data_IF_449288676553
#
_entry.id   IF_449288676553
#
_cell.length_a   1.000
_cell.length_b   1.000
_cell.length_c   1.000
_cell.angle_alpha   90.00
_cell.angle_beta   90.00
_cell.angle_gamma   90.00
#
_symmetry.space_group_name_H-M   'P 1'
#
loop_
_entity.id
_entity.type
_entity.pdbx_description
1 polymer ?
#
# COMPACT_ATOMS: atom_id res chain seq x y z
N UNK A 1 -16.41 19.36 -9.55
CA UNK A 1 -17.10 18.27 -8.75
C UNK A 1 -17.53 17.37 -10.07
N UNK A 2 -16.62 16.99 -10.79
CA UNK A 2 -17.12 16.24 -12.00
C UNK A 2 -16.50 15.05 -12.11
N UNK A 3 -15.24 14.37 -11.43
CA UNK A 3 -14.24 13.72 -11.87
C UNK A 3 -14.62 12.16 -10.84
N UNK A 4 -15.60 12.58 -9.51
CA UNK A 4 -15.63 11.22 -8.81
C UNK A 4 -17.01 10.31 -8.96
N UNK A 5 -17.30 10.60 -10.35
CA UNK A 5 -18.60 9.37 -10.93
C UNK A 5 -17.94 8.57 -11.83
N UNK A 6 -16.76 9.13 -12.75
CA UNK A 6 -16.39 8.21 -13.35
C UNK A 6 -15.57 6.42 -13.24
N UNK A 7 -14.73 7.00 -12.41
CA UNK A 7 -13.97 5.71 -11.42
C UNK A 7 -14.51 4.88 -10.26
N UNK A 8 -15.58 5.14 -10.03
CA UNK A 8 -16.54 4.16 -9.10
C UNK A 8 -16.72 3.22 -9.34
N UNK A 9 -17.29 2.85 -10.76
CA UNK A 9 -17.58 1.38 -11.85
C UNK A 9 -16.51 0.46 -11.69
N UNK A 10 -15.19 1.47 -12.04
CA UNK A 10 -13.74 0.37 -12.03
C UNK A 10 -13.39 -0.60 -11.20
N UNK A 11 -13.16 -1.88 -11.29
CA UNK A 11 -12.67 -2.61 -11.08
C UNK A 11 -10.84 -2.12 -10.73
N UNK A 12 -10.20 -3.27 -9.37
CA UNK A 12 -8.95 -2.78 -9.36
C UNK A 12 -8.16 -3.19 -10.66
N UNK A 13 -8.41 -3.91 -11.24
CA UNK A 13 -7.91 -4.45 -12.61
C UNK A 13 -7.50 -3.52 -13.45
N UNK A 14 -9.00 -3.19 -13.89
CA UNK A 14 -9.53 -2.48 -14.96
C UNK A 14 -8.64 -0.63 -14.39
N UNK A 15 -8.29 -0.21 -13.26
CA UNK A 15 -7.86 0.67 -12.42
C UNK A 15 -6.37 0.46 -12.53
N UNK A 16 -5.55 -0.41 -12.81
CA UNK A 16 -4.38 -0.70 -13.24
C UNK A 16 -3.88 -0.61 -14.59
N UNK A 17 -5.09 -1.39 -15.89
CA UNK A 17 -4.93 -1.50 -16.96
C UNK A 17 -4.72 0.00 -17.49
N UNK A 18 -5.47 0.95 -16.77
CA UNK A 18 -5.81 2.35 -17.58
C UNK A 18 -4.77 2.81 -17.06
N UNK A 19 -4.18 3.07 -15.41
CA UNK A 19 -2.88 3.44 -15.30
C UNK A 19 -1.55 2.84 -15.85
N UNK A 20 -1.74 2.08 -16.31
CA UNK A 20 -0.63 1.65 -17.35
C UNK A 20 -0.28 2.00 -18.61
N UNK A 21 -2.27 2.29 -19.51
CA UNK A 21 -2.15 2.69 -20.43
C UNK A 21 -1.80 4.48 -20.59
N UNK A 22 -2.55 4.95 -19.70
CA UNK A 22 -2.12 6.14 -18.93
C UNK A 22 -2.15 6.89 -18.12
N UNK A 23 -0.77 7.41 -17.68
CA UNK A 23 -0.74 7.13 -15.93
C UNK A 23 -0.85 8.78 -15.52
N UNK A 24 -2.52 8.37 -15.33
CA UNK A 24 -3.62 9.86 -15.23
C UNK A 24 -3.35 9.77 -13.44
N UNK A 25 -2.71 11.11 -13.42
CA UNK A 25 -2.98 11.61 -11.53
C UNK A 25 -4.32 11.56 -10.89
N UNK A 26 -5.58 11.64 -11.73
CA UNK A 26 -6.85 11.31 -11.03
C UNK A 26 -7.05 10.20 -10.57
N UNK A 27 -6.79 9.20 -11.43
CA UNK A 27 -6.96 8.03 -11.49
C UNK A 27 -6.44 7.41 -10.06
N UNK A 28 -4.86 7.59 -10.50
CA UNK A 28 -4.00 7.00 -9.06
C UNK A 28 -4.65 7.71 -7.74
N UNK A 29 -5.15 9.09 -7.55
CA UNK A 29 -5.72 9.71 -6.63
C UNK A 29 -6.62 8.53 -6.24
N UNK A 30 -7.57 8.32 -7.44
CA UNK A 30 -8.59 7.82 -6.95
C UNK A 30 -8.45 5.79 -6.16
N UNK A 31 -7.56 5.68 -6.77
CA UNK A 31 -6.97 4.44 -6.17
C UNK A 31 -6.80 4.42 -4.72
N UNK A 32 -5.73 5.24 -4.28
CA UNK A 32 -5.13 6.22 -3.47
C UNK A 32 -6.26 5.93 -2.43
N UNK A 33 -7.36 6.79 -2.75
CA UNK A 33 -8.14 7.11 -1.60
C UNK A 33 -8.81 5.84 -0.97
N UNK A 34 -9.30 5.04 -2.35
CA UNK A 34 -10.06 3.84 -1.90
C UNK A 34 -8.87 2.61 -1.57
N UNK A 35 -8.25 2.79 -1.49
CA UNK A 35 -7.58 1.68 -1.17
C UNK A 35 -6.82 2.12 0.84
N UNK A 36 -6.37 3.76 0.44
CA UNK A 36 -5.27 3.84 1.60
C UNK A 36 -5.59 3.49 3.47
N UNK A 37 -7.06 3.67 3.00
CA UNK A 37 -7.82 3.82 4.49
C UNK A 37 -7.94 2.31 5.18
N UNK A 38 -8.08 1.28 3.85
CA UNK A 38 -8.38 -0.09 4.19
C UNK A 38 -6.86 -0.85 4.58
N UNK A 39 -6.15 -0.19 4.06
CA UNK A 39 -4.48 -1.17 4.40
C UNK A 39 -3.80 -0.30 5.13
N UNK A 40 -4.24 1.22 5.88
CA UNK A 40 -3.82 1.52 7.31
C UNK A 40 -4.78 0.50 8.23
N UNK A 41 -5.66 0.33 8.39
CA UNK A 41 -6.31 -0.39 9.42
C UNK A 41 -5.60 -2.38 9.18
N UNK A 42 -5.55 -2.10 8.21
CA UNK A 42 -4.80 -3.62 7.62
C UNK A 42 -3.32 -3.64 8.63
N UNK A 43 -2.50 -2.65 8.58
CA UNK A 43 -1.14 -2.59 8.79
C UNK A 43 -1.18 -2.04 10.24
N UNK A 44 -2.41 -1.55 11.00
CA UNK A 44 -2.08 -1.44 12.12
C UNK A 44 -2.41 -2.74 13.34
N UNK A 45 -2.76 -3.71 12.26
CA UNK A 45 -3.09 -4.82 13.63
C UNK A 45 -1.97 -5.47 13.25
N UNK A 46 -0.47 -5.16 12.54
CA UNK A 46 0.95 -5.56 12.94
C UNK A 46 1.74 -4.47 13.91
N UNK A 47 1.62 -3.19 13.07
CA UNK A 47 2.63 -2.16 13.83
C UNK A 47 2.14 -1.32 15.36
N UNK A 48 0.97 -1.47 15.71
CA UNK A 48 0.48 -0.83 16.71
C UNK A 48 0.04 0.64 16.75
N UNK A 49 0.92 1.09 15.42
CA UNK A 49 1.22 2.64 15.28
C UNK A 49 0.46 3.50 14.61
N UNK A 50 0.09 4.41 14.38
CA UNK A 50 -0.33 4.97 13.45
C UNK A 50 0.37 5.58 12.10
N UNK A 51 1.29 6.43 12.74
CA UNK A 51 2.18 7.13 11.94
C UNK A 51 3.02 5.98 11.14
N UNK A 52 3.74 4.49 11.78
CA UNK A 52 4.38 3.60 11.00
C UNK A 52 3.53 3.16 10.38
N UNK A 53 2.21 2.98 10.25
CA UNK A 53 1.26 2.06 9.33
C UNK A 53 1.17 2.79 8.03
N UNK A 54 1.04 4.38 8.12
CA UNK A 54 1.03 5.61 7.13
C UNK A 54 2.53 5.45 6.23
N UNK A 55 3.63 5.11 6.82
CA UNK A 55 4.65 5.44 6.20
C UNK A 55 4.77 4.07 5.35
N UNK A 56 4.38 2.64 5.86
CA UNK A 56 4.13 1.28 5.70
C UNK A 56 3.40 1.39 4.44
N UNK A 57 1.90 1.51 4.38
CA UNK A 57 0.89 1.77 3.36
C UNK A 57 1.77 2.64 2.12
N UNK A 58 2.41 3.77 2.24
CA UNK A 58 2.35 5.16 1.57
C UNK A 58 3.85 4.67 0.35
N UNK A 59 4.50 3.88 1.51
CA UNK A 59 5.77 3.12 0.45
C UNK A 59 5.60 2.10 -0.03
N UNK A 60 4.77 0.83 -0.25
CA UNK A 60 4.00 -0.17 -0.60
C UNK A 60 2.80 0.29 -1.78
N UNK A 61 2.13 1.19 -1.69
CA UNK A 61 1.16 1.49 -2.42
C UNK A 61 2.17 2.54 -3.57
N UNK A 62 3.26 3.16 -3.83
CA UNK A 62 4.39 3.45 -4.39
C UNK A 62 5.16 2.48 -4.89
N UNK A 63 5.49 1.47 -4.06
CA UNK A 63 6.28 0.10 -5.04
C UNK A 63 4.79 -0.48 -5.33
N UNK A 64 3.60 -0.57 -5.86
CA UNK A 64 2.82 -0.75 -6.60
C UNK A 64 2.80 -0.19 -7.69
N UNK A 65 2.68 1.11 -7.75
CA UNK A 65 1.98 1.87 -8.53
C UNK A 65 3.27 1.85 -9.80
N UNK A 66 5.28 1.60 -9.36
CA UNK A 66 5.90 1.48 -9.89
C UNK A 66 6.22 0.15 -10.88
N UNK A 67 5.64 -0.81 -10.34
CA UNK A 67 5.38 -2.28 -10.69
C UNK A 67 3.56 -2.55 -11.61
N UNK A 68 2.93 -1.29 -11.97
CA UNK A 68 1.78 -1.33 -12.12
C UNK A 68 1.38 -2.48 -13.42
N UNK A 69 2.56 -2.23 -14.18
CA UNK A 69 2.65 -3.07 -15.36
C UNK A 69 2.23 -4.42 -15.39
N UNK A 70 3.39 -4.57 -14.55
CA UNK A 70 3.73 -6.32 -14.12
C UNK A 70 2.25 -7.11 -13.20
N UNK A 71 1.58 -6.14 -12.63
CA UNK A 71 0.69 -6.50 -12.00
C UNK A 71 -0.71 -6.41 -12.46
N UNK A 72 -0.77 -5.81 -13.60
CA UNK A 72 -2.20 -5.17 -14.10
C UNK A 72 -1.96 -7.05 -15.05
N UNK A 73 -1.32 -7.94 -15.29
CA UNK A 73 -1.60 -9.50 -15.99
C UNK A 73 -1.93 -9.93 -14.71
N UNK A 74 -1.64 -9.68 -13.16
CA UNK A 74 -2.15 -10.95 -12.44
C UNK A 74 -3.47 -10.53 -11.92
N UNK A 75 -4.41 -11.88 -11.81
CA UNK A 75 -5.43 -12.47 -11.42
C UNK A 75 -5.88 -11.99 -9.90
N UNK A 76 -4.86 -11.84 -9.00
CA UNK A 76 -5.04 -11.50 -7.87
C UNK A 76 -4.56 -10.13 -7.01
N UNK A 77 -4.45 -9.04 -7.84
CA UNK A 77 -3.84 -7.84 -7.16
C UNK A 77 -4.08 -7.58 -5.77
N UNK A 78 -5.14 -7.82 -5.87
CA UNK A 78 -5.65 -7.25 -3.92
C UNK A 78 -5.11 -7.57 -2.85
N UNK A 79 -4.86 -9.18 -3.35
CA UNK A 79 -4.39 -10.23 -2.69
C UNK A 79 -2.86 -9.93 -2.34
N UNK A 80 -2.05 -9.65 -3.80
CA UNK A 80 -0.98 -8.94 -3.71
C UNK A 80 -0.29 -7.50 -2.80
N UNK A 81 -1.66 -6.82 -3.00
CA UNK A 81 -1.23 -5.22 -2.35
C UNK A 81 -1.26 -5.86 -0.32
N UNK A 82 -2.51 -6.93 0.06
CA UNK A 82 -2.45 -7.20 1.23
C UNK A 82 -1.20 -7.91 1.94
N UNK A 83 -0.44 -8.65 1.02
CA UNK A 83 0.52 -9.75 1.29
C UNK A 83 1.92 -8.69 1.34
N UNK A 84 1.61 -7.30 0.96
CA UNK A 84 2.91 -6.88 0.64
C UNK A 84 3.16 -5.77 1.86
N UNK A 85 2.10 -5.61 1.96
CA UNK A 85 1.72 -4.60 3.25
C UNK A 85 2.26 -5.08 4.99
N UNK A 86 1.34 -6.67 4.71
CA UNK A 86 1.70 -7.57 5.64
C UNK A 86 3.28 -7.53 6.10
N UNK A 87 3.87 -7.91 4.97
CA UNK A 87 5.16 -8.78 4.65
C UNK A 87 6.10 -7.36 4.85
N UNK A 88 5.90 -5.97 4.62
CA UNK A 88 6.28 -4.91 5.15
C UNK A 88 6.35 -4.51 6.82
N UNK A 89 5.26 -4.70 7.24
CA UNK A 89 4.95 -4.46 8.48
C UNK A 89 5.72 -5.26 9.25
N UNK A 90 5.70 -6.94 9.13
CA UNK A 90 6.61 -7.53 9.81
C UNK A 90 7.96 -7.53 9.33
N UNK A 91 8.62 -7.21 8.51
CA UNK A 91 10.11 -6.36 7.98
C UNK A 91 10.29 -5.82 9.25
N UNK A 92 9.64 -4.07 9.46
CA UNK A 92 9.60 -3.45 9.94
C UNK A 92 10.04 -3.63 11.42
N UNK A 93 8.96 -5.05 12.01
CA UNK A 93 8.78 -4.73 13.48
C UNK A 93 10.14 -6.06 13.57
N UNK A 94 10.87 -6.95 12.55
CA UNK A 94 11.70 -7.29 13.01
C UNK A 94 13.13 -6.77 12.97
N UNK A 95 13.14 -5.67 11.98
CA UNK A 95 14.18 -4.84 11.92
C UNK A 95 14.42 -4.38 13.25
N UNK A 96 13.52 -3.57 14.10
CA UNK A 96 13.75 -2.80 15.34
C UNK A 96 13.37 -3.65 16.73
N UNK A 97 12.71 -4.83 16.50
CA UNK A 97 12.75 -5.96 17.76
C UNK A 97 14.53 -6.14 18.26
N UNK A 98 15.25 -5.99 17.19
CA UNK A 98 16.53 -6.10 17.70
C UNK A 98 17.66 -4.41 18.17
N UNK A 99 16.92 -3.31 17.84
CA UNK A 99 17.48 -2.44 18.32
C UNK A 99 17.25 -2.45 19.80
N UNK A 100 15.91 -2.41 20.15
CA UNK A 100 15.48 -2.53 21.80
C UNK A 100 16.80 -3.79 22.84
N UNK A 101 17.11 -4.70 22.13
CA UNK A 101 18.76 -5.50 23.20
C UNK A 101 19.18 -4.56 23.18
N UNK A 102 20.18 -3.56 22.01
CA UNK A 102 21.61 -3.04 21.60
C UNK A 102 21.21 -1.48 22.85
N UNK A 103 20.61 -1.15 23.13
CA UNK A 103 20.29 0.14 23.90
C UNK A 103 20.42 -0.25 25.45
N UNK A 104 20.49 -1.03 25.81
CA UNK A 104 20.22 -1.60 27.27
C UNK A 104 21.83 -1.89 28.06
N UNK A 105 22.70 -2.24 27.49
CA UNK A 105 23.78 -2.34 27.96
C UNK A 105 24.78 -1.01 27.92
N UNK A 106 24.30 0.52 27.98
CA UNK A 106 25.38 1.68 28.07
C UNK A 106 25.31 2.26 29.24
N UNK A 107 24.60 1.56 30.34
CA UNK A 107 24.44 2.43 31.54
C UNK A 107 25.16 1.46 32.77
#
# INVERSE_FOLDING_TARGET
MKERNLYDQLSLKEIFVELTENPDRALYNFFFNKYYPKLIWFALIYVKQHSLAEEIVSDVMMNIFKKREKLASSENIEGYIFISVKNQSLKYLRKHKNKVFIDNYEN
#
